data_IF_788170642886
#
_entry.id   IF_788170642886
#
_cell.length_a   1.000
_cell.length_b   1.000
_cell.length_c   1.000
_cell.angle_alpha   90.00
_cell.angle_beta   90.00
_cell.angle_gamma   90.00
#
_symmetry.space_group_name_H-M   'P 1'
#
loop_
_entity.id
_entity.type
_entity.pdbx_description
1 polymer ?
#
# COMPACT_ATOMS: atom_id res chain seq x y z
N UNK A 1 -18.65 -15.17 -48.04
CA UNK A 1 -17.82 -15.96 -46.49
C UNK A 1 -15.99 -14.87 -45.93
N UNK A 2 -16.84 -14.26 -45.04
CA UNK A 2 -16.24 -12.94 -44.84
C UNK A 2 -15.20 -13.55 -44.04
N UNK A 3 -13.69 -13.58 -43.64
CA UNK A 3 -13.04 -14.23 -42.95
C UNK A 3 -12.81 -13.70 -41.46
N UNK A 4 -12.81 -14.93 -40.66
CA UNK A 4 -12.41 -14.46 -39.21
C UNK A 4 -11.79 -13.21 -38.78
N UNK A 5 -12.70 -12.55 -38.34
CA UNK A 5 -11.57 -11.26 -37.48
C UNK A 5 -10.74 -12.03 -36.71
N UNK A 6 -9.63 -11.17 -37.03
CA UNK A 6 -8.39 -11.59 -36.07
C UNK A 6 -8.72 -11.54 -34.54
N UNK A 7 -8.71 -12.39 -33.88
CA UNK A 7 -8.65 -12.57 -32.27
C UNK A 7 -7.34 -12.18 -31.81
N UNK A 8 -7.57 -10.74 -31.71
CA UNK A 8 -6.31 -10.12 -30.96
C UNK A 8 -6.45 -10.11 -29.43
N UNK A 9 -5.14 -10.84 -29.11
CA UNK A 9 -5.00 -11.12 -28.03
C UNK A 9 -5.09 -10.41 -26.84
N UNK A 10 -5.31 -10.27 -25.49
CA UNK A 10 -5.53 -9.39 -24.53
C UNK A 10 -4.50 -8.54 -24.55
N UNK A 11 -3.11 -9.69 -24.81
CA UNK A 11 -1.93 -9.16 -24.52
C UNK A 11 -0.86 -8.25 -25.56
N UNK A 12 -1.80 -8.69 -26.74
CA UNK A 12 -1.39 -7.74 -27.81
C UNK A 12 -1.81 -6.25 -27.49
N UNK A 13 -3.24 -5.74 -26.91
CA UNK A 13 -3.44 -5.00 -26.89
C UNK A 13 -2.48 -3.86 -25.70
N UNK A 14 -2.20 -4.53 -24.48
CA UNK A 14 -1.69 -3.99 -23.72
C UNK A 14 0.13 -3.97 -24.11
N UNK A 15 0.41 -4.60 -24.54
CA UNK A 15 1.36 -4.54 -25.75
C UNK A 15 1.54 -3.22 -26.62
N UNK A 16 0.82 -3.14 -27.67
CA UNK A 16 0.46 -2.22 -27.86
C UNK A 16 0.27 -0.38 -26.69
N UNK A 17 -0.30 -1.07 -25.92
CA UNK A 17 -0.78 0.40 -25.05
C UNK A 17 0.51 1.08 -24.23
N UNK A 18 1.67 -0.52 -23.86
CA UNK A 18 2.79 0.42 -23.45
C UNK A 18 3.65 0.50 -24.67
N UNK A 19 4.28 0.41 -25.48
CA UNK A 19 4.84 0.59 -26.74
C UNK A 19 4.51 2.25 -27.15
N UNK A 20 3.27 2.01 -27.04
CA UNK A 20 2.65 3.60 -27.85
C UNK A 20 2.89 4.63 -26.54
N UNK A 21 2.92 4.45 -25.14
CA UNK A 21 3.40 5.24 -24.27
C UNK A 21 5.07 5.26 -24.45
N UNK A 22 5.90 4.34 -24.65
CA UNK A 22 7.51 4.34 -24.64
C UNK A 22 7.74 5.45 -26.00
N UNK A 23 6.72 5.15 -27.07
CA UNK A 23 7.16 5.97 -28.35
C UNK A 23 7.26 7.64 -27.96
N UNK A 24 5.85 8.09 -27.46
CA UNK A 24 5.53 9.35 -26.86
C UNK A 24 6.18 10.05 -26.24
N UNK A 25 7.52 9.38 -25.40
CA UNK A 25 8.40 10.03 -24.33
C UNK A 25 9.44 9.57 -24.73
N UNK A 26 9.71 8.84 -25.34
CA UNK A 26 11.39 8.77 -25.78
C UNK A 26 11.73 9.41 -27.60
N UNK A 27 10.83 9.28 -28.71
CA UNK A 27 10.35 10.22 -29.44
C UNK A 27 11.14 9.31 -30.76
N UNK A 28 11.42 8.05 -30.17
CA UNK A 28 11.72 7.30 -31.27
C UNK A 28 10.45 6.46 -32.04
N UNK A 29 10.08 6.31 -33.37
CA UNK A 29 9.47 5.39 -33.92
C UNK A 29 9.64 4.00 -33.85
N UNK A 30 8.61 3.53 -33.03
CA UNK A 30 8.48 1.80 -32.92
C UNK A 30 8.79 0.75 -33.73
N UNK A 31 9.78 0.28 -33.13
CA UNK A 31 10.39 -1.04 -34.14
C UNK A 31 9.59 -2.18 -33.86
N UNK A 32 8.30 -2.17 -33.03
CA UNK A 32 7.33 -3.24 -33.71
C UNK A 32 6.83 -3.48 -35.02
N UNK A 33 6.69 -4.45 -35.94
CA UNK A 33 6.13 -4.79 -36.82
C UNK A 33 4.38 -4.32 -37.08
N UNK A 34 3.64 -4.87 -35.59
CA UNK A 34 2.09 -4.91 -35.57
C UNK A 34 2.00 -3.25 -34.98
N UNK A 35 2.68 -2.29 -34.16
CA UNK A 35 2.29 -1.29 -34.11
C UNK A 35 1.47 -0.15 -35.07
N UNK A 36 1.95 -0.01 -35.81
CA UNK A 36 1.51 0.85 -37.56
C UNK A 36 0.05 0.04 -37.85
N UNK A 37 -0.03 -1.02 -37.64
CA UNK A 37 -1.33 -1.98 -37.85
C UNK A 37 -2.16 -1.61 -36.75
N UNK A 38 -1.63 -1.38 -35.71
CA UNK A 38 -2.59 -0.88 -34.52
C UNK A 38 -3.04 -0.10 -33.91
N UNK A 39 -3.16 1.13 -34.96
CA UNK A 39 -3.46 2.54 -34.31
C UNK A 39 -4.42 2.63 -34.52
N UNK A 40 -6.01 1.77 -35.15
CA UNK A 40 -6.97 1.65 -34.75
C UNK A 40 -7.69 1.38 -33.57
N UNK A 41 -6.86 1.08 -32.54
CA UNK A 41 -7.10 0.95 -31.02
C UNK A 41 -6.84 2.45 -30.64
N UNK A 42 -6.17 3.13 -31.52
CA UNK A 42 -6.03 4.81 -30.76
C UNK A 42 -7.10 5.63 -30.16
N UNK A 43 -8.35 5.29 -31.25
CA UNK A 43 -10.00 6.01 -30.54
C UNK A 43 -10.01 5.24 -28.96
N UNK A 44 -9.98 4.16 -28.84
CA UNK A 44 -9.91 3.31 -27.84
C UNK A 44 -8.88 3.04 -26.70
N UNK A 45 -7.54 3.66 -26.95
CA UNK A 45 -6.55 3.50 -26.07
C UNK A 45 -6.79 4.62 -25.18
N UNK A 46 -7.78 4.65 -24.19
CA UNK A 46 -7.61 6.08 -23.38
C UNK A 46 -6.60 6.19 -22.48
N UNK A 47 -6.05 7.16 -22.01
CA UNK A 47 -4.90 7.26 -20.67
C UNK A 47 -6.02 7.36 -19.80
N UNK A 48 -5.52 6.19 -18.74
CA UNK A 48 -6.13 5.77 -17.39
C UNK A 48 -5.97 7.38 -16.32
N UNK A 49 -5.46 8.63 -17.16
CA UNK A 49 -5.23 10.02 -16.64
C UNK A 49 -5.85 11.09 -17.67
N UNK A 50 -6.53 10.92 -18.53
CA UNK A 50 -7.33 11.13 -19.59
C UNK A 50 -9.05 10.75 -18.95
N UNK A 51 -8.96 9.75 -18.44
CA UNK A 51 -10.86 9.20 -17.95
C UNK A 51 -10.70 9.79 -16.52
N UNK A 52 -11.71 10.87 -16.33
CA UNK A 52 -11.99 11.13 -15.44
C UNK A 52 -13.15 10.43 -14.66
N UNK A 53 -12.82 8.97 -14.19
CA UNK A 53 -13.51 8.05 -14.00
C UNK A 53 -15.25 8.47 -13.21
N UNK A 54 -15.88 8.24 -13.39
CA UNK A 54 -17.51 8.40 -12.86
C UNK A 54 -17.66 7.56 -12.01
N UNK A 55 -16.24 6.39 -11.56
CA UNK A 55 -17.27 5.51 -10.56
C UNK A 55 -16.07 5.79 -9.74
N UNK A 56 -15.13 6.38 -9.93
CA UNK A 56 -14.70 7.12 -8.34
C UNK A 56 -15.33 8.26 -8.39
N UNK A 57 -16.97 7.87 -7.51
CA UNK A 57 -17.28 8.58 -6.35
C UNK A 57 -16.61 9.68 -5.79
N UNK A 58 -16.25 11.27 -6.11
CA UNK A 58 -15.67 12.29 -5.98
C UNK A 58 -15.93 12.00 -4.22
N UNK A 59 -16.03 11.69 -3.17
CA UNK A 59 -15.72 12.12 -1.76
C UNK A 59 -14.84 13.23 -1.99
N UNK A 60 -15.79 14.38 -2.13
CA UNK A 60 -14.40 15.31 -1.89
C UNK A 60 -13.00 14.81 -0.62
N UNK A 61 -12.23 14.48 -0.86
CA UNK A 61 -11.11 14.28 -0.66
C UNK A 61 -10.48 15.86 -0.16
N UNK A 62 -11.34 16.35 1.09
CA UNK A 62 -11.01 17.50 1.27
C UNK A 62 -9.41 17.29 2.37
N UNK A 63 -8.58 17.47 1.49
CA UNK A 63 -7.44 17.42 2.35
C UNK A 63 -7.52 18.20 3.27
N UNK A 64 -7.46 18.04 4.19
CA UNK A 64 -8.04 19.18 6.31
C UNK A 64 -6.36 19.46 6.26
N UNK A 65 -5.98 20.15 5.57
CA UNK A 65 -4.59 21.16 5.42
C UNK A 65 -4.48 21.19 7.18
N UNK A 66 -4.04 20.50 8.14
CA UNK A 66 -3.67 21.65 9.62
C UNK A 66 -2.03 22.19 9.13
N UNK A 67 -2.55 23.25 9.67
CA UNK A 67 -0.92 24.08 9.67
C UNK A 67 -0.92 24.49 10.84
N UNK A 68 -0.87 23.49 12.30
CA UNK A 68 -0.59 23.70 13.14
C UNK A 68 0.64 22.76 13.46
N UNK A 69 2.09 23.53 13.72
CA UNK A 69 3.22 23.06 13.48
C UNK A 69 2.82 21.97 14.61
N UNK A 70 2.68 22.19 15.97
CA UNK A 70 2.54 21.27 17.32
C UNK A 70 1.14 19.80 16.43
N UNK A 71 0.57 20.18 15.95
CA UNK A 71 -0.36 19.18 15.49
C UNK A 71 0.19 17.21 15.60
N UNK A 72 1.32 17.85 15.06
CA UNK A 72 1.99 15.97 15.30
C UNK A 72 2.38 15.50 16.22
N UNK A 73 2.76 16.30 16.90
CA UNK A 73 3.02 16.07 18.50
C UNK A 73 1.96 15.88 19.14
N UNK A 74 1.20 16.38 18.85
CA UNK A 74 -0.22 16.57 19.88
C UNK A 74 -1.08 15.04 19.80
N UNK A 75 -1.20 14.99 18.23
CA UNK A 75 -1.51 13.48 17.45
C UNK A 75 -0.51 12.17 17.89
N UNK A 76 0.75 12.28 18.36
CA UNK A 76 1.35 11.51 18.91
C UNK A 76 0.79 11.33 20.19
N UNK A 77 0.64 12.12 20.75
CA UNK A 77 0.29 11.72 22.46
C UNK A 77 -1.02 11.47 22.61
N UNK A 78 -1.86 11.86 21.95
CA UNK A 78 -3.46 11.38 21.87
C UNK A 78 -3.54 10.23 21.37
N UNK A 79 -2.59 9.30 20.05
CA UNK A 79 -2.57 8.08 19.96
C UNK A 79 -2.25 7.27 21.42
N UNK A 80 -0.83 7.85 21.83
CA UNK A 80 -0.88 7.09 22.67
C UNK A 80 -1.08 7.04 23.82
N UNK A 81 -2.48 7.56 24.60
CA UNK A 81 -3.59 7.58 25.19
C UNK A 81 -4.41 6.46 25.19
N UNK A 82 -4.26 6.25 23.82
CA UNK A 82 -5.25 5.32 23.45
C UNK A 82 -5.02 3.65 22.86
N UNK A 83 -4.67 3.04 24.09
CA UNK A 83 -3.54 1.48 23.58
C UNK A 83 -4.55 0.51 22.19
N UNK A 84 -5.84 0.84 22.02
CA UNK A 84 -6.57 -0.46 21.64
C UNK A 84 -6.43 0.57 19.94
N UNK A 85 -5.73 1.63 19.88
CA UNK A 85 -5.50 1.94 18.91
C UNK A 85 -4.12 1.17 17.88
N UNK A 86 -3.49 1.04 18.60
CA UNK A 86 -1.90 0.28 18.48
C UNK A 86 -1.61 -0.81 18.73
N UNK A 87 -1.78 -1.25 20.45
CA UNK A 87 -1.53 -2.64 20.90
C UNK A 87 -2.63 -3.56 20.46
N UNK A 88 -2.35 -4.21 19.54
CA UNK A 88 -2.77 -5.77 19.56
C UNK A 88 -3.39 -6.81 20.37
N UNK A 89 -2.41 -6.28 21.46
CA UNK A 89 -3.13 -7.39 23.01
C UNK A 89 -3.93 -6.53 23.56
N UNK A 90 -4.03 -5.43 23.38
CA UNK A 90 -5.24 -4.67 23.90
C UNK A 90 -6.80 -5.23 23.46
N UNK A 91 -8.12 -5.94 24.66
CA UNK A 91 -8.75 -6.59 24.04
C UNK A 91 -9.66 -5.56 23.37
N UNK A 92 -9.63 -4.45 23.15
CA UNK A 92 -10.80 -3.33 22.67
C UNK A 92 -9.96 -3.08 21.47
N UNK A 93 -8.84 -3.70 21.02
CA UNK A 93 -8.03 -3.76 19.83
C UNK A 93 -8.99 -4.69 18.20
N UNK A 94 -9.95 -5.41 18.61
CA UNK A 94 -10.30 -5.78 18.11
C UNK A 94 -11.84 -5.61 17.50
N UNK A 95 -12.62 -4.28 18.61
CA UNK A 95 -13.57 -4.05 18.72
C UNK A 95 -13.48 -3.02 18.05
N UNK A 96 -14.49 -2.71 16.31
CA UNK A 96 -14.21 -1.66 15.91
C UNK A 96 -14.61 -0.44 16.11
N UNK A 97 -15.75 -0.48 17.45
CA UNK A 97 -16.85 0.43 17.87
C UNK A 97 -16.10 1.06 19.00
N UNK A 98 -14.58 0.33 19.40
CA UNK A 98 -14.16 1.05 20.49
C UNK A 98 -12.79 1.67 19.87
N UNK A 99 -12.61 1.15 18.59
CA UNK A 99 -11.48 1.72 17.75
C UNK A 99 -12.25 3.52 16.94
N UNK A 100 -13.25 3.02 17.02
CA UNK A 100 -13.75 4.82 16.24
C UNK A 100 -14.25 5.41 17.38
N UNK A 101 -14.72 5.21 18.64
CA UNK A 101 -14.91 6.08 19.96
C UNK A 101 -13.56 6.83 20.28
N UNK A 102 -12.25 5.71 20.05
CA UNK A 102 -11.11 5.90 20.33
C UNK A 102 -10.86 7.83 19.68
N UNK A 103 -10.69 7.32 18.05
CA UNK A 103 -10.51 8.09 17.74
C UNK A 103 -11.11 9.48 17.40
N UNK A 104 -12.62 9.17 17.51
CA UNK A 104 -13.68 10.30 17.67
C UNK A 104 -12.83 11.15 18.85
N UNK A 105 -12.51 10.92 20.11
CA UNK A 105 -12.10 11.32 21.57
C UNK A 105 -10.65 12.07 20.90
N UNK A 106 -9.73 11.58 20.40
CA UNK A 106 -8.92 12.48 19.20
C UNK A 106 -9.16 13.24 18.21
N UNK A 107 -9.91 12.96 17.51
CA UNK A 107 -10.49 14.14 16.41
C UNK A 107 -11.05 15.07 17.63
N UNK A 108 -12.04 14.72 18.84
CA UNK A 108 -12.42 16.38 19.67
C UNK A 108 -11.17 16.91 20.34
N UNK A 109 -10.23 16.21 21.35
CA UNK A 109 -9.05 16.30 22.01
C UNK A 109 -8.57 17.50 20.68
N UNK A 110 -7.66 16.83 19.81
CA UNK A 110 -7.68 17.88 18.68
C UNK A 110 -8.20 19.07 17.87
N UNK A 111 -9.78 18.90 18.50
CA UNK A 111 -9.94 20.23 17.27
C UNK A 111 -10.12 20.04 16.45
N UNK A 112 -10.06 19.01 15.73
CA UNK A 112 -9.99 18.65 14.38
C UNK A 112 -10.63 18.16 13.43
N UNK A 113 -10.60 19.27 12.05
CA UNK A 113 -12.15 19.77 11.56
C UNK A 113 -12.24 18.78 10.48
N UNK A 114 -12.05 17.12 10.63
CA UNK A 114 -12.12 16.13 9.85
C UNK A 114 -12.93 15.16 10.02
N UNK A 115 -12.66 14.08 9.63
CA UNK A 115 -13.47 12.56 10.36
C UNK A 115 -12.64 11.62 10.51
N UNK A 116 -12.95 10.59 11.23
CA UNK A 116 -12.23 9.62 11.93
C UNK A 116 -11.34 8.80 10.71
N UNK A 117 -11.49 8.75 9.14
CA UNK A 117 -10.63 8.48 7.98
C UNK A 117 -9.86 9.13 8.26
N UNK A 118 -9.75 10.48 8.22
CA UNK A 118 -8.72 11.55 7.44
C UNK A 118 -8.14 11.68 8.85
N UNK A 119 -8.49 11.87 10.25
CA UNK A 119 -7.51 11.91 11.57
C UNK A 119 -6.18 10.38 11.16
N UNK A 120 -6.91 9.23 11.23
CA UNK A 120 -6.30 7.69 10.99
C UNK A 120 -4.99 8.33 9.57
N UNK A 121 -5.60 8.73 8.27
CA UNK A 121 -4.55 8.99 7.35
C UNK A 121 -3.22 10.26 7.99
N UNK A 122 -3.85 10.72 8.48
CA UNK A 122 -2.56 11.52 9.22
C UNK A 122 -1.72 10.96 10.38
N UNK A 123 -2.61 9.63 10.93
CA UNK A 123 -1.91 9.18 11.55
C UNK A 123 -1.13 8.01 11.45
N UNK A 124 -1.46 7.56 10.18
CA UNK A 124 -0.47 6.76 9.60
C UNK A 124 0.64 7.46 8.91
N UNK A 125 0.55 8.61 7.92
CA UNK A 125 1.73 9.52 7.64
C UNK A 125 2.74 9.37 8.43
N UNK A 126 2.95 9.47 9.60
CA UNK A 126 3.14 10.05 11.26
C UNK A 126 4.18 8.58 11.42
N UNK A 127 3.84 7.18 11.38
CA UNK A 127 3.76 6.13 11.69
C UNK A 127 4.81 5.68 10.60
N UNK A 128 4.33 5.78 9.35
CA UNK A 128 5.01 5.28 7.86
C UNK A 128 6.25 6.44 7.96
N UNK A 129 6.44 7.48 7.80
CA UNK A 129 7.25 8.27 7.78
C UNK A 129 8.64 7.67 9.07
N UNK A 130 8.13 7.14 10.43
CA UNK A 130 8.52 6.97 11.21
C UNK A 130 9.72 5.38 11.05
N UNK A 131 8.90 4.63 10.43
CA UNK A 131 9.24 3.23 9.90
C UNK A 131 10.23 3.53 9.18
N UNK A 132 9.79 4.33 8.15
CA UNK A 132 10.91 4.48 6.94
C UNK A 132 12.20 4.93 8.02
N UNK A 133 12.31 6.24 8.35
CA UNK A 133 13.20 7.13 9.18
C UNK A 133 13.83 5.83 10.32
N UNK A 134 13.57 4.76 10.80
CA UNK A 134 14.21 3.96 11.50
C UNK A 134 14.69 2.90 10.99
N UNK A 135 14.22 2.38 9.71
CA UNK A 135 15.23 1.66 8.73
C UNK A 135 16.28 2.50 8.36
N UNK A 136 16.10 3.45 7.80
CA UNK A 136 17.15 4.35 7.10
C UNK A 136 18.02 4.40 8.28
N UNK A 137 18.09 4.93 9.71
CA UNK A 137 19.16 4.74 10.92
C UNK A 137 19.63 3.23 11.11
N UNK A 138 19.03 2.15 11.15
CA UNK A 138 19.27 0.67 11.20
C UNK A 138 20.24 0.30 10.06
N UNK A 139 20.22 1.00 8.74
CA UNK A 139 20.70 0.68 7.80
C UNK A 139 22.47 1.52 7.88
N UNK A 140 22.25 3.00 7.99
CA UNK A 140 23.35 3.59 8.54
C UNK A 140 24.64 3.32 9.70
N UNK A 141 23.49 2.70 10.38
CA UNK A 141 24.46 2.37 11.66
C UNK A 141 25.52 0.91 10.98
N UNK A 142 25.01 -0.09 10.22
CA UNK A 142 25.04 -1.44 9.92
C UNK A 142 26.60 -1.06 9.04
N UNK A 143 26.21 0.03 8.44
CA UNK A 143 27.74 1.26 7.24
C UNK A 143 28.35 1.49 8.46
N UNK A 144 28.39 1.56 9.51
CA UNK A 144 29.57 1.99 10.37
C UNK A 144 29.14 3.67 10.51
N UNK A 145 28.09 4.54 10.08
CA UNK A 145 27.75 5.84 10.37
C UNK A 145 27.08 5.51 11.36
N UNK A 146 27.23 7.02 12.40
CA UNK A 146 26.47 7.39 13.64
C UNK A 146 25.62 8.68 13.22
N UNK A 147 24.61 8.43 12.68
CA UNK A 147 23.95 9.60 12.19
C UNK A 147 22.31 9.63 13.06
N UNK A 148 22.38 10.59 13.60
CA UNK A 148 20.62 10.92 14.44
C UNK A 148 19.82 11.46 13.41
N UNK A 149 18.28 11.30 13.54
CA UNK A 149 17.40 11.31 13.34
C UNK A 149 17.06 12.76 13.06
N UNK A 150 17.38 13.95 11.76
CA UNK A 150 16.90 15.34 11.73
C UNK A 150 15.55 15.57 11.94
N UNK A 151 14.60 14.25 11.65
CA UNK A 151 12.95 14.97 12.22
C UNK A 151 12.49 15.16 13.51
N UNK A 152 12.43 15.66 13.54
CA UNK A 152 11.77 16.24 15.35
C UNK A 152 10.69 15.58 15.90
N UNK A 153 9.89 15.03 15.15
CA UNK A 153 8.58 14.13 15.28
C UNK A 153 9.45 12.53 16.06
N UNK A 154 10.71 12.19 15.78
CA UNK A 154 11.03 10.87 15.29
C UNK A 154 11.44 9.93 17.17
N UNK A 155 11.69 11.59 17.92
CA UNK A 155 12.09 11.37 19.96
C UNK A 155 10.76 10.79 20.06
N UNK A 156 9.70 11.71 19.74
CA UNK A 156 8.16 11.62 20.33
C UNK A 156 7.21 10.52 19.67
N UNK A 157 8.15 9.62 18.68
CA UNK A 157 7.43 8.59 18.23
C UNK A 157 8.07 7.25 18.96
N UNK A 158 9.15 7.25 19.58
CA UNK A 158 10.09 6.26 20.22
C UNK A 158 9.19 5.14 20.98
N UNK A 159 8.24 5.70 21.77
CA UNK A 159 7.56 4.78 22.89
C UNK A 159 6.58 3.41 21.71
N UNK A 160 6.48 3.53 20.40
CA UNK A 160 5.47 3.06 19.71
C UNK A 160 6.39 1.72 18.86
N UNK A 161 7.87 1.61 19.22
CA UNK A 161 8.43 0.74 18.72
C UNK A 161 8.48 -0.59 19.39
N UNK A 162 8.06 -0.82 20.53
CA UNK A 162 7.44 -2.48 21.26
C UNK A 162 6.24 -3.25 19.94
N UNK A 163 5.57 -2.56 19.81
CA UNK A 163 4.48 -2.55 19.13
C UNK A 163 4.40 -2.39 17.45
N UNK A 164 5.27 -1.86 16.54
CA UNK A 164 6.01 -2.63 15.62
C UNK A 164 6.04 -3.80 15.15
N UNK A 165 7.13 -3.63 15.72
CA UNK A 165 8.15 -4.95 15.90
C UNK A 165 7.26 -6.33 16.07
N UNK A 166 6.66 -5.98 17.26
CA UNK A 166 5.55 -7.72 17.34
C UNK A 166 4.57 -7.46 15.94
N UNK A 167 4.18 -6.29 15.28
CA UNK A 167 2.95 -6.47 14.40
C UNK A 167 3.85 -6.85 13.10
N UNK A 168 4.90 -6.63 13.03
CA UNK A 168 6.07 -7.71 12.11
C UNK A 168 6.32 -8.59 11.90
N UNK A 169 6.29 -9.28 12.91
CA UNK A 169 6.66 -10.40 14.07
C UNK A 169 4.42 -11.86 13.47
N UNK A 170 3.92 -10.86 14.06
CA UNK A 170 2.33 -11.73 13.62
C UNK A 170 2.37 -11.63 12.38
N UNK A 171 2.86 -11.12 11.07
CA UNK A 171 2.50 -10.87 10.08
C UNK A 171 3.21 -11.50 9.31
N UNK A 172 5.31 -12.31 10.14
CA UNK A 172 5.84 -13.11 9.25
C UNK A 172 5.29 -14.50 9.68
N UNK A 173 5.04 -14.71 11.01
CA UNK A 173 4.16 -15.60 11.01
C UNK A 173 3.27 -16.73 10.30
N UNK A 174 1.87 -15.52 9.86
CA UNK A 174 1.26 -15.71 8.97
C UNK A 174 1.50 -16.07 7.68
N UNK A 175 2.49 -15.27 7.27
CA UNK A 175 3.37 -15.83 5.85
C UNK A 175 3.62 -16.99 5.98
N UNK A 176 4.56 -17.50 6.80
CA UNK A 176 5.02 -18.92 7.14
C UNK A 176 3.77 -20.23 7.01
N UNK A 177 2.61 -19.95 8.08
CA UNK A 177 1.93 -20.86 7.75
C UNK A 177 1.15 -20.70 6.55
N UNK A 178 0.84 -20.22 6.08
CA UNK A 178 0.41 -20.83 4.26
C UNK A 178 1.07 -20.86 3.25
N UNK A 179 2.40 -20.73 3.33
CA UNK A 179 3.15 -21.19 2.91
C UNK A 179 3.51 -22.79 3.26
N UNK A 180 3.35 -23.21 4.50
CA UNK A 180 3.40 -24.49 5.18
C UNK A 180 2.06 -25.46 4.25
N UNK A 181 0.63 -24.89 4.44
CA UNK A 181 -0.65 -25.37 4.52
C UNK A 181 -0.44 -25.25 2.46
N UNK A 182 0.19 -24.69 1.68
CA UNK A 182 0.25 -24.88 0.37
C UNK A 182 1.09 -25.74 -0.15
N UNK A 183 2.50 -26.26 0.41
CA UNK A 183 3.38 -27.51 0.52
C UNK A 183 2.84 -28.61 0.70
N UNK A 184 1.64 -28.80 1.38
CA UNK A 184 0.95 -30.25 1.44
C UNK A 184 0.07 -30.87 0.19
N UNK A 185 -0.09 -29.88 -0.17
CA UNK A 185 -1.05 -30.22 -1.80
C UNK A 185 -0.08 -30.47 -2.63
N UNK A 186 1.08 -30.40 -2.57
CA UNK A 186 2.09 -30.54 -3.92
C UNK A 186 2.36 -32.30 -3.86
N UNK A 187 2.03 -33.21 -2.70
CA UNK A 187 2.67 -34.12 -3.05
C UNK A 187 1.88 -35.66 -3.28
N UNK A 188 0.51 -35.12 -3.83
CA UNK A 188 -0.25 -35.98 -4.43
C UNK A 188 -0.10 -36.13 -5.97
N UNK A 189 0.68 -34.93 -6.64
CA UNK A 189 1.04 -35.51 -7.76
C UNK A 189 2.23 -36.57 -8.49
N UNK A 190 2.80 -36.59 -7.56
CA UNK A 190 4.15 -38.07 -7.47
C UNK A 190 3.93 -39.36 -7.74
N UNK A 191 2.93 -39.64 -6.98
CA UNK A 191 2.59 -40.91 -6.97
C UNK A 191 1.74 -41.28 -8.12
N UNK A 192 1.07 -40.08 -8.56
CA UNK A 192 0.40 -40.64 -10.66
C UNK A 192 1.68 -40.97 -11.46
N UNK A 193 2.79 -40.31 -11.26
CA UNK A 193 3.86 -40.73 -11.65
C UNK A 193 4.74 -42.41 -11.84
N UNK A 194 4.09 -42.79 -10.62
CA UNK A 194 5.36 -43.50 -10.10
C UNK A 194 4.85 -44.88 -10.39
N UNK A 195 3.93 -45.07 -11.35
CA UNK A 195 3.49 -46.17 -12.13
C UNK A 195 3.57 -47.78 -11.90
N UNK A 196 3.42 -47.73 -10.11
CA UNK A 196 2.84 -49.31 -9.73
C UNK A 196 1.66 -49.55 -9.87
N UNK A 197 1.15 -50.50 -10.76
CA UNK A 197 0.18 -51.11 -10.50
C UNK A 197 0.41 -52.16 -11.80
N UNK A 198 0.44 -53.15 -11.31
CA UNK A 198 0.95 -54.95 -12.32
C UNK A 198 0.42 -54.48 -13.42
#
# INVERSE_FOLDING_TARGET
>A
MLPPFPHIEIDTIKGYGKEKRKVKYQGDQSNWQYYKHLSFLDPHMIDRTAIESPARKEHPDVQVTVTDPSFGTNLIEEVRAHPCLFDIRDPKYRHSECRNQAWNSVIAHLNYPGDVNSIYKQWKKIRDRYVREKRRLRMQRDNGVHDDSTWDLYPAMAWIDPYLDERAQLLRHVKRKHDDEMSDYGELDDMVRSGYVS
#
